data_IF_755285756981
#
_entry.id   IF_755285756981
#
_cell.length_a   1.000
_cell.length_b   1.000
_cell.length_c   1.000
_cell.angle_alpha   90.00
_cell.angle_beta   90.00
_cell.angle_gamma   90.00
#
_symmetry.space_group_name_H-M   'P 1'
#
loop_
_entity.id
_entity.type
_entity.pdbx_description
1 polymer ?
#
# COMPACT_ATOMS: atom_id res chain seq x y z
N UNK A 1 -30.79 5.58 -41.76
CA UNK A 1 -30.95 6.92 -41.78
C UNK A 1 -29.57 7.49 -40.73
N UNK A 2 -28.74 8.06 -42.21
CA UNK A 2 -27.15 8.70 -41.79
C UNK A 2 -27.57 9.87 -40.76
N UNK A 3 -26.71 9.87 -39.59
CA UNK A 3 -26.85 11.47 -38.86
C UNK A 3 -25.30 11.30 -39.31
N UNK A 4 -25.02 13.07 -40.09
CA UNK A 4 -23.83 13.47 -40.68
C UNK A 4 -23.54 14.19 -39.30
N UNK A 5 -21.97 13.87 -39.24
CA UNK A 5 -21.41 14.24 -38.50
C UNK A 5 -21.23 16.30 -39.13
N UNK A 6 -21.49 16.37 -38.61
CA UNK A 6 -21.53 18.23 -38.76
C UNK A 6 -20.92 18.58 -37.45
N UNK A 7 -19.60 18.50 -37.26
CA UNK A 7 -18.59 18.94 -36.66
C UNK A 7 -17.45 19.27 -37.34
N UNK A 8 -16.36 20.19 -37.85
CA UNK A 8 -15.32 20.03 -37.74
C UNK A 8 -14.67 19.19 -37.03
N UNK A 9 -14.27 18.51 -37.85
CA UNK A 9 -12.51 17.43 -37.12
C UNK A 9 -11.58 18.15 -36.79
N UNK A 10 -11.88 18.20 -35.05
CA UNK A 10 -10.56 19.35 -34.57
C UNK A 10 -9.40 18.54 -34.78
N UNK A 11 -8.85 18.96 -35.74
CA UNK A 11 -7.21 18.20 -35.91
C UNK A 11 -6.32 19.09 -34.68
N UNK A 12 -6.86 18.96 -33.56
CA UNK A 12 -5.92 19.66 -32.39
C UNK A 12 -4.49 18.35 -31.91
N UNK A 13 -3.56 19.38 -31.68
CA UNK A 13 -2.37 18.58 -31.27
C UNK A 13 -2.99 17.44 -30.51
N UNK A 14 -2.71 16.29 -30.83
CA UNK A 14 -2.99 14.93 -30.59
C UNK A 14 -1.42 14.64 -29.91
N UNK A 15 -1.30 14.49 -28.55
CA UNK A 15 -0.37 13.81 -27.83
C UNK A 15 -0.49 12.15 -28.05
N UNK A 16 0.47 12.03 -29.23
CA UNK A 16 0.77 10.42 -29.09
C UNK A 16 2.44 10.38 -28.00
N UNK A 17 1.55 9.15 -27.26
CA UNK A 17 2.14 8.73 -26.11
C UNK A 17 2.47 7.11 -26.33
N UNK A 18 4.25 7.28 -27.07
CA UNK A 18 4.80 5.97 -27.54
C UNK A 18 5.90 5.60 -26.81
N UNK A 19 6.30 5.86 -25.83
CA UNK A 19 6.90 5.28 -24.99
C UNK A 19 6.76 3.87 -24.78
N UNK A 20 8.20 3.49 -24.80
CA UNK A 20 8.49 1.75 -24.57
C UNK A 20 8.25 1.84 -23.01
N UNK A 21 7.32 0.75 -22.42
CA UNK A 21 7.11 0.26 -21.32
C UNK A 21 8.38 -0.40 -20.65
N UNK A 22 9.34 -1.40 -21.44
CA UNK A 22 10.65 -1.49 -20.99
C UNK A 22 11.76 -0.24 -21.18
N UNK A 23 12.57 0.05 -20.10
CA UNK A 23 13.17 0.17 -19.83
C UNK A 23 14.65 -0.09 -20.57
N UNK A 24 14.46 -1.58 -20.19
CA UNK A 24 16.09 -2.06 -20.39
C UNK A 24 16.05 -3.32 -20.23
N UNK A 25 16.91 -4.32 -21.25
CA UNK A 25 16.76 -6.05 -20.66
C UNK A 25 18.18 -6.39 -20.83
N UNK A 26 17.76 -6.94 -19.45
CA UNK A 26 19.16 -7.57 -18.61
C UNK A 26 18.89 -9.13 -18.72
N UNK A 27 19.75 -9.68 -19.55
CA UNK A 27 19.19 -11.19 -19.71
C UNK A 27 17.55 -11.45 -19.96
N UNK A 28 17.04 -12.24 -19.53
CA UNK A 28 15.86 -12.46 -19.63
C UNK A 28 14.69 -11.10 -18.98
N UNK A 29 15.76 -10.60 -17.53
CA UNK A 29 14.76 -9.89 -16.93
C UNK A 29 14.69 -8.45 -17.78
N UNK A 30 13.51 -8.13 -17.83
CA UNK A 30 12.69 -6.58 -18.63
C UNK A 30 12.46 -5.99 -17.01
N UNK A 31 13.30 -4.72 -17.13
CA UNK A 31 13.10 -3.33 -16.37
C UNK A 31 12.33 -2.39 -16.96
N UNK A 32 11.05 -2.84 -16.06
CA UNK A 32 9.77 -1.83 -16.80
C UNK A 32 9.77 -0.51 -15.71
N UNK A 33 9.29 0.91 -16.43
CA UNK A 33 8.63 1.92 -15.98
C UNK A 33 7.88 1.52 -14.58
N UNK A 34 6.74 1.25 -15.16
CA UNK A 34 5.69 1.04 -14.13
C UNK A 34 6.48 0.19 -12.45
N UNK A 35 7.21 -1.09 -12.65
CA UNK A 35 7.89 -1.29 -11.55
C UNK A 35 8.87 -0.44 -10.72
N UNK A 36 9.54 0.03 -11.52
CA UNK A 36 10.45 1.52 -10.69
C UNK A 36 10.07 1.99 -10.10
N UNK A 37 8.71 2.89 -11.09
CA UNK A 37 7.79 3.83 -10.39
C UNK A 37 7.09 3.39 -8.80
N UNK A 38 6.63 2.37 -9.23
CA UNK A 38 6.07 1.22 -7.86
C UNK A 38 7.06 1.17 -6.77
N UNK A 39 8.57 0.67 -7.40
CA UNK A 39 9.57 0.51 -5.71
C UNK A 39 9.83 1.67 -5.35
N UNK A 40 9.63 2.87 -6.23
CA UNK A 40 9.95 4.27 -5.84
C UNK A 40 8.72 4.84 -4.56
N UNK A 41 7.35 4.64 -5.01
CA UNK A 41 6.44 4.91 -4.11
C UNK A 41 6.70 3.83 -2.96
N UNK A 42 7.32 2.26 -3.01
CA UNK A 42 7.69 1.59 -1.81
C UNK A 42 8.86 2.49 -0.91
N UNK A 43 10.03 2.87 -1.46
CA UNK A 43 11.15 3.57 -0.98
C UNK A 43 10.77 4.54 0.01
N UNK A 44 9.76 5.32 -1.07
CA UNK A 44 9.18 6.60 -0.01
C UNK A 44 8.46 5.99 1.47
N UNK A 45 7.78 4.97 1.32
CA UNK A 45 6.53 4.64 2.43
C UNK A 45 7.59 4.51 3.43
N UNK A 46 8.70 3.54 2.84
CA UNK A 46 9.85 2.99 4.13
C UNK A 46 10.40 4.26 4.40
N UNK A 47 10.89 5.21 3.84
CA UNK A 47 11.59 6.41 4.30
C UNK A 47 10.93 7.45 5.25
N UNK A 48 9.63 6.98 4.98
CA UNK A 48 8.67 7.76 5.72
C UNK A 48 7.95 7.31 7.12
N UNK A 49 7.97 5.96 7.18
CA UNK A 49 7.64 5.14 8.05
C UNK A 49 8.07 5.45 9.27
N UNK A 50 9.16 5.59 9.59
CA UNK A 50 9.48 5.95 11.10
C UNK A 50 9.34 7.32 11.64
N UNK A 51 8.96 8.46 10.51
CA UNK A 51 8.34 9.71 11.06
C UNK A 51 6.82 9.80 11.56
N UNK A 52 6.27 9.17 10.96
CA UNK A 52 4.66 8.90 10.78
C UNK A 52 4.68 7.95 12.63
N UNK A 53 5.08 6.97 12.34
CA UNK A 53 4.65 6.37 13.53
C UNK A 53 5.50 7.45 15.28
N UNK A 54 6.73 7.86 14.84
CA UNK A 54 7.07 8.80 16.00
C UNK A 54 5.79 9.87 16.05
N UNK A 55 5.47 10.39 14.80
CA UNK A 55 4.07 11.50 15.13
C UNK A 55 3.08 10.74 15.75
N UNK A 56 2.17 9.99 15.79
CA UNK A 56 1.56 9.03 16.14
C UNK A 56 1.70 8.46 17.35
N UNK A 57 3.27 8.80 18.09
CA UNK A 57 3.82 8.55 19.20
C UNK A 57 3.69 6.49 19.26
N UNK A 58 4.28 6.21 18.73
CA UNK A 58 4.53 4.15 18.08
C UNK A 58 5.59 3.66 17.98
N UNK A 59 6.14 2.83 18.43
CA UNK A 59 7.45 2.35 18.09
C UNK A 59 8.43 2.71 17.12
N UNK A 60 9.33 2.91 16.97
CA UNK A 60 9.98 3.19 15.51
C UNK A 60 10.50 1.90 15.16
N UNK A 61 11.25 0.89 15.83
CA UNK A 61 11.27 -0.39 15.41
C UNK A 61 10.22 -1.95 14.69
N UNK A 62 8.98 -1.09 15.13
CA UNK A 62 7.75 -1.44 14.53
C UNK A 62 7.24 -0.64 13.09
N UNK A 63 7.84 0.71 12.84
CA UNK A 63 7.48 0.96 11.57
C UNK A 63 8.70 0.09 10.70
N UNK A 64 9.63 0.26 11.02
CA UNK A 64 11.12 -0.59 10.27
C UNK A 64 10.19 -1.66 10.04
N UNK A 65 9.68 -3.02 11.09
CA UNK A 65 9.45 -4.02 10.69
C UNK A 65 8.32 -4.23 10.00
N UNK A 66 7.21 -3.45 9.52
CA UNK A 66 6.24 -3.03 9.28
C UNK A 66 6.26 -3.10 7.49
N UNK A 67 7.30 -2.01 7.36
CA UNK A 67 7.94 -1.89 5.66
C UNK A 67 8.38 -3.63 5.15
N UNK A 68 8.70 -4.26 5.88
CA UNK A 68 8.86 -5.62 5.28
C UNK A 68 7.40 -5.91 5.37
N UNK A 69 6.25 -6.66 6.69
CA UNK A 69 5.34 -7.46 6.93
C UNK A 69 4.42 -6.51 5.71
N UNK A 70 3.66 -5.47 5.40
CA UNK A 70 2.85 -4.89 4.76
C UNK A 70 2.98 -4.98 3.17
N UNK A 71 4.13 -5.12 2.69
CA UNK A 71 4.18 -5.81 0.89
C UNK A 71 4.36 -6.83 1.02
N UNK A 72 4.01 -7.83 1.90
CA UNK A 72 4.23 -9.37 1.92
C UNK A 72 2.75 -9.39 1.97
N UNK A 73 2.24 -8.64 2.98
CA UNK A 73 0.69 -9.25 3.04
C UNK A 73 -0.08 -8.78 1.79
N UNK A 74 0.67 -7.62 1.08
CA UNK A 74 -0.04 -6.55 -0.35
C UNK A 74 -0.25 -7.67 -1.41
N UNK A 75 1.14 -8.51 -1.70
CA UNK A 75 1.60 -9.37 -2.61
C UNK A 75 0.67 -10.60 -2.31
N UNK A 76 0.54 -11.43 -1.22
CA UNK A 76 -0.14 -12.44 -1.21
C UNK A 76 -1.61 -12.42 -0.99
N UNK A 77 -1.84 -11.10 -0.67
CA UNK A 77 -3.36 -10.61 -0.62
C UNK A 77 -3.53 -10.45 -2.57
N UNK A 78 -3.41 -9.55 -2.93
CA UNK A 78 -3.37 -9.42 -4.26
C UNK A 78 -3.94 -10.89 -5.18
N UNK A 79 -2.69 -12.07 -4.77
CA UNK A 79 -2.21 -12.87 -5.52
C UNK A 79 -3.94 -14.02 -5.08
N UNK A 80 -3.84 -14.80 -3.85
CA UNK A 80 -4.97 -15.11 -3.38
C UNK A 80 -6.46 -14.76 -3.45
N UNK A 81 -6.40 -13.51 -3.49
CA UNK A 81 -7.92 -12.65 -3.65
C UNK A 81 -8.44 -13.09 -4.97
N UNK A 82 -6.86 -13.04 -5.83
CA UNK A 82 -6.91 -13.14 -7.34
C UNK A 82 -7.47 -14.54 -7.69
N UNK A 83 -6.92 -15.64 -7.09
CA UNK A 83 -6.81 -17.08 -7.30
C UNK A 83 -8.76 -17.41 -6.88
N UNK A 84 -9.29 -16.69 -5.88
CA UNK A 84 -10.15 -17.02 -5.26
C UNK A 84 -11.71 -16.50 -6.38
N UNK A 85 -11.28 -15.53 -6.44
CA UNK A 85 -12.94 -14.55 -7.22
C UNK A 85 -12.50 -14.85 -8.59
N UNK A 86 -11.30 -15.08 -9.27
CA UNK A 86 -11.26 -15.35 -10.61
C UNK A 86 -11.07 -16.44 -11.53
N UNK A 87 -10.14 -17.29 -10.84
CA UNK A 87 -9.44 -18.07 -10.92
C UNK A 87 -9.74 -19.44 -10.30
N UNK A 88 -10.76 -19.96 -9.53
CA UNK A 88 -10.64 -20.51 -8.31
C UNK A 88 -10.45 -22.03 -8.36
N UNK A 89 -9.98 -22.88 -9.75
CA UNK A 89 -9.15 -23.78 -10.47
C UNK A 89 -8.08 -23.94 -9.80
N UNK A 90 -7.42 -22.70 -9.67
CA UNK A 90 -6.04 -22.26 -9.76
C UNK A 90 -5.18 -22.31 -8.28
N UNK A 91 -6.22 -22.41 -7.31
CA UNK A 91 -6.76 -22.38 -6.44
C UNK A 91 -5.91 -23.63 -5.58
N UNK A 92 -6.28 -24.68 -6.18
CA UNK A 92 -5.29 -26.31 -6.02
C UNK A 92 -4.84 -26.77 -6.77
N UNK A 93 -4.32 -26.00 -7.87
CA UNK A 93 -3.15 -26.32 -8.91
C UNK A 93 -1.98 -26.35 -8.24
N UNK A 94 -1.44 -27.44 -8.50
CA UNK A 94 -0.16 -27.60 -7.46
C UNK A 94 0.62 -28.25 -8.07
N UNK A 95 0.24 -27.93 -9.97
CA UNK A 95 1.75 -28.78 -10.73
C UNK A 95 2.53 -28.12 -11.49
N UNK A 96 3.47 -28.75 -11.02
CA UNK A 96 5.14 -27.71 -11.91
C UNK A 96 5.19 -26.71 -13.34
N UNK A 97 4.61 -25.93 -13.05
CA UNK A 97 4.91 -25.11 -14.46
C UNK A 97 6.32 -24.77 -14.44
N UNK A 98 6.71 -24.28 -15.80
CA UNK A 98 7.94 -24.61 -15.89
C UNK A 98 7.98 -23.44 -17.18
N UNK A 99 8.09 -22.33 -16.87
CA UNK A 99 7.56 -21.06 -18.03
C UNK A 99 8.82 -21.19 -19.24
N UNK A 100 8.35 -21.51 -20.43
CA UNK A 100 9.95 -22.04 -21.52
C UNK A 100 10.61 -20.21 -21.78
N UNK A 101 10.16 -19.59 -21.12
CA UNK A 101 10.88 -18.17 -21.50
C UNK A 101 11.51 -18.23 -20.63
N UNK A 102 10.76 -18.50 -19.04
CA UNK A 102 12.00 -18.28 -18.20
C UNK A 102 12.03 -18.82 -17.50
N UNK A 103 13.69 -20.03 -17.49
CA UNK A 103 13.48 -21.14 -16.94
C UNK A 103 13.92 -21.36 -15.29
N UNK A 104 14.08 -19.67 -14.40
CA UNK A 104 13.54 -20.02 -13.25
C UNK A 104 12.78 -19.50 -12.65
N UNK A 105 11.51 -19.48 -13.51
CA UNK A 105 9.68 -19.09 -13.00
C UNK A 105 9.16 -20.73 -12.72
N UNK A 106 9.97 -21.44 -11.89
CA UNK A 106 9.49 -22.77 -11.30
C UNK A 106 8.18 -22.72 -10.41
N UNK A 107 7.14 -22.54 -10.80
CA UNK A 107 6.16 -22.24 -9.57
C UNK A 107 5.67 -23.82 -9.48
N UNK A 108 4.96 -24.17 -8.29
CA UNK A 108 3.97 -24.66 -7.22
C UNK A 108 2.87 -24.98 -7.95
N UNK A 109 2.57 -24.80 -8.96
CA UNK A 109 1.03 -24.19 -10.06
C UNK A 109 0.67 -22.94 -9.63
N UNK A 110 -0.26 -22.59 -10.15
CA UNK A 110 -0.86 -21.30 -10.07
C UNK A 110 -1.05 -20.81 -8.81
N UNK A 111 -1.60 -21.79 -7.74
CA UNK A 111 -1.00 -21.47 -6.04
C UNK A 111 -0.14 -20.46 -5.53
N UNK A 112 1.27 -21.01 -6.21
CA UNK A 112 2.52 -20.63 -6.02
C UNK A 112 3.17 -19.13 -6.80
N UNK A 113 2.35 -19.23 -8.44
CA UNK A 113 2.90 -18.16 -9.10
C UNK A 113 2.46 -16.94 -8.28
N UNK A 114 3.44 -16.73 -7.32
CA UNK A 114 3.52 -15.06 -6.94
C UNK A 114 3.82 -14.16 -7.95
N UNK A 115 2.61 -13.53 -8.47
CA UNK A 115 3.56 -12.05 -9.51
C UNK A 115 2.27 -12.35 -10.77
N UNK A 116 1.95 -13.57 -11.23
CA UNK A 116 0.76 -13.70 -12.42
C UNK A 116 -0.49 -13.21 -11.36
N UNK A 117 -1.81 -12.78 -12.01
CA UNK A 117 -2.67 -12.42 -11.62
C UNK A 117 -2.91 -11.46 -10.22
N UNK A 118 -3.20 -10.61 -9.90
CA UNK A 118 -2.95 -9.74 -9.05
C UNK A 118 -4.57 -8.72 -9.29
N UNK A 119 -5.24 -8.88 -7.90
CA UNK A 119 -6.37 -8.41 -7.32
C UNK A 119 -6.01 -7.33 -7.05
N UNK A 120 -6.06 -5.69 -7.19
CA UNK A 120 -6.02 -4.57 -6.19
C UNK A 120 -6.55 -4.31 -4.85
N UNK A 121 -8.08 -4.99 -4.97
CA UNK A 121 -8.31 -5.31 -3.76
C UNK A 121 -8.47 -6.14 -2.69
N UNK A 122 -7.55 -7.42 -3.21
CA UNK A 122 -7.02 -8.51 -2.65
C UNK A 122 -5.66 -7.90 -1.71
N UNK A 123 -4.90 -6.91 -2.44
CA UNK A 123 -3.53 -6.52 -1.87
C UNK A 123 -3.73 -5.22 -1.13
N UNK A 124 -5.05 -4.56 -0.79
CA UNK A 124 -5.67 -3.40 0.19
C UNK A 124 -5.76 -4.13 1.76
N UNK A 125 -6.77 -5.76 1.38
CA UNK A 125 -7.12 -6.57 2.48
C UNK A 125 -6.18 -7.19 3.38
N UNK A 126 -5.14 -7.46 1.93
CA UNK A 126 -3.82 -8.32 2.73
C UNK A 126 -2.46 -7.37 3.71
N UNK A 127 -3.01 -5.73 3.35
CA UNK A 127 -2.35 -5.01 3.87
C UNK A 127 -3.03 -5.20 4.73
N UNK A 128 -4.12 -4.77 5.30
CA UNK A 128 -5.01 -4.91 6.41
C UNK A 128 -4.36 -5.65 7.38
N UNK A 129 -4.69 -7.26 7.09
CA UNK A 129 -4.47 -8.24 7.37
C UNK A 129 -3.52 -8.33 8.00
N UNK A 130 -2.22 -7.97 7.31
CA UNK A 130 -1.03 -8.54 7.74
C UNK A 130 -0.51 -7.05 8.83
N UNK A 131 -1.06 -5.93 8.72
CA UNK A 131 -1.45 -4.64 9.93
C UNK A 131 -1.85 -5.43 11.20
N UNK A 132 -2.94 -5.73 11.40
CA UNK A 132 -3.79 -6.64 12.09
C UNK A 132 -2.80 -8.04 12.81
N UNK A 133 -2.65 -8.67 11.99
CA UNK A 133 -1.68 -9.89 12.87
C UNK A 133 -0.21 -8.97 13.22
N UNK A 134 0.47 -7.77 12.45
CA UNK A 134 1.52 -7.42 13.20
C UNK A 134 0.76 -6.54 14.77
N UNK A 135 0.10 -5.90 14.66
CA UNK A 135 -0.73 -5.03 15.55
C UNK A 135 -0.95 -6.35 17.19
N UNK A 136 -1.94 -7.38 16.87
CA UNK A 136 -1.85 -8.43 17.72
C UNK A 136 -0.81 -8.68 18.36
N UNK A 137 0.29 -8.66 17.41
CA UNK A 137 1.60 -9.65 17.90
C UNK A 137 2.33 -8.66 18.68
N UNK A 138 2.62 -7.39 18.41
CA UNK A 138 3.67 -6.36 18.88
C UNK A 138 2.68 -4.94 19.42
N UNK A 139 1.95 -4.41 19.43
CA UNK A 139 1.27 -3.21 19.47
C UNK A 139 0.58 -3.53 20.54
N UNK A 140 0.02 -4.33 20.84
CA UNK A 140 -1.29 -4.95 21.57
C UNK A 140 -1.26 -4.45 23.45
N UNK A 141 0.19 -5.51 23.06
CA UNK A 141 1.34 -5.34 24.28
C UNK A 141 1.54 -4.09 24.91
N UNK A 142 1.40 -3.31 24.23
CA UNK A 142 2.10 -1.77 24.93
C UNK A 142 0.73 -0.75 25.06
N UNK A 143 -0.22 -1.64 25.05
CA UNK A 143 -1.72 -1.17 25.41
C UNK A 143 -2.34 0.19 24.43
N UNK A 144 -1.33 0.16 23.03
CA UNK A 144 -1.46 0.82 21.74
C UNK A 144 -3.06 0.57 21.06
N UNK A 145 -3.97 1.03 20.67
CA UNK A 145 -5.03 0.89 20.14
C UNK A 145 -4.60 0.45 18.69
N UNK A 146 -5.60 -0.48 18.13
CA UNK A 146 -5.33 -0.93 16.47
C UNK A 146 -4.91 0.33 15.56
N UNK A 147 -6.40 1.50 15.63
CA UNK A 147 -6.32 2.25 15.04
C UNK A 147 -5.59 3.45 14.97
N UNK A 148 -4.26 3.26 16.00
CA UNK A 148 -3.51 4.37 15.62
C UNK A 148 -2.73 4.01 14.84
N UNK A 149 -1.90 2.97 14.67
CA UNK A 149 -1.30 1.92 13.71
C UNK A 149 -1.91 2.13 12.44
N UNK A 150 -3.04 1.67 12.02
CA UNK A 150 -4.03 2.22 11.27
C UNK A 150 -3.65 3.65 10.79
N UNK A 151 -3.91 4.75 11.82
CA UNK A 151 -3.74 6.11 10.95
C UNK A 151 -2.56 6.62 10.64
N UNK A 152 -0.97 6.25 11.30
CA UNK A 152 -0.01 6.11 11.40
C UNK A 152 0.43 5.54 9.33
N UNK A 153 -0.09 3.94 9.37
CA UNK A 153 -0.09 3.33 7.79
C UNK A 153 -0.88 4.01 7.12
N UNK A 154 -1.70 4.46 6.92
CA UNK A 154 -2.32 5.58 6.21
C UNK A 154 -1.35 6.66 5.82
N UNK A 155 -1.42 7.52 6.31
CA UNK A 155 -0.30 8.73 6.51
C UNK A 155 1.08 8.33 5.28
N UNK A 156 1.58 7.04 5.80
CA UNK A 156 2.77 6.34 4.97
C UNK A 156 2.34 5.86 3.70
N UNK A 157 0.99 4.84 3.31
CA UNK A 157 0.19 4.58 2.05
C UNK A 157 0.08 5.41 0.98
N UNK A 158 -0.31 7.30 1.08
CA UNK A 158 -0.56 8.17 0.77
C UNK A 158 0.68 8.11 -0.41
N UNK A 159 1.70 7.89 0.36
CA UNK A 159 3.22 8.02 -0.56
C UNK A 159 2.62 7.00 -2.16
N UNK A 160 2.61 6.17 -1.89
CA UNK A 160 2.72 5.27 -2.92
C UNK A 160 1.69 5.40 -4.07
N UNK A 161 0.86 5.93 -3.72
CA UNK A 161 -0.56 5.97 -4.43
C UNK A 161 -0.30 6.99 -5.88
N UNK A 162 0.42 7.99 -5.77
CA UNK A 162 0.50 8.60 -6.99
C UNK A 162 1.49 7.73 -7.89
N UNK A 163 2.62 7.70 -7.68
CA UNK A 163 3.76 6.72 -8.46
C UNK A 163 2.91 5.47 -9.00
N UNK A 164 2.13 4.64 -8.28
CA UNK A 164 1.57 3.83 -9.21
C UNK A 164 0.58 4.24 -10.11
N UNK A 165 -0.12 5.31 -10.47
CA UNK A 165 -1.10 6.00 -11.50
C UNK A 165 0.24 6.14 -12.67
N UNK A 166 1.62 6.88 -11.92
CA UNK A 166 2.27 7.20 -13.07
C UNK A 166 3.06 5.93 -13.75
N UNK A 167 2.95 5.04 -12.94
CA UNK A 167 3.37 3.39 -13.83
C UNK A 167 2.37 3.16 -14.60
N UNK A 168 0.91 3.33 -14.19
CA UNK A 168 0.24 2.80 -15.53
C UNK A 168 0.19 3.53 -17.07
N UNK A 169 0.61 5.20 -16.25
CA UNK A 169 0.55 5.85 -18.09
C UNK A 169 1.70 5.09 -18.80
N UNK A 170 3.10 4.88 -17.92
CA UNK A 170 4.01 4.24 -18.98
C UNK A 170 3.69 3.14 -19.03
N UNK A 171 3.03 2.42 -18.45
CA UNK A 171 2.59 0.86 -18.79
C UNK A 171 1.25 0.78 -20.40
N UNK A 172 0.55 2.09 -20.50
CA UNK A 172 -0.32 2.70 -21.75
C UNK A 172 -1.53 1.87 -20.64
N UNK A 173 -2.36 1.46 -19.79
CA UNK A 173 -2.93 0.52 -18.86
C UNK A 173 -4.08 1.78 -18.46
N UNK A 174 -4.87 1.35 -18.04
CA UNK A 174 -6.82 1.97 -17.49
C UNK A 174 -6.63 2.81 -17.96
N UNK A 175 -6.65 3.14 -19.10
CA UNK A 175 -6.51 4.54 -20.43
C UNK A 175 -8.82 4.67 -20.30
N UNK A 176 -8.40 5.66 -20.28
CA UNK A 176 -10.14 6.34 -20.23
C UNK A 176 -11.23 6.25 -21.38
N UNK A 177 -11.95 6.72 -21.61
CA UNK A 177 -12.97 6.34 -22.59
C UNK A 177 -12.91 7.50 -23.86
N UNK A 178 -12.72 6.87 -24.88
CA UNK A 178 -12.57 7.74 -26.09
C UNK A 178 -13.46 8.84 -26.34
N UNK A 179 -12.41 9.65 -26.29
CA UNK A 179 -12.52 11.46 -26.57
C UNK A 179 -12.27 12.37 -27.48
N UNK A 180 -12.80 13.09 -27.80
CA UNK A 180 -12.58 14.36 -29.07
C UNK A 180 -11.54 15.78 -28.56
N UNK A 181 -11.81 15.75 -26.58
CA UNK A 181 -11.11 16.85 -26.32
C UNK A 181 -9.58 17.14 -27.14
N UNK A 182 -9.45 18.46 -26.61
CA UNK A 182 -7.72 18.73 -27.14
C UNK A 182 -6.72 18.55 -26.65
N UNK A 183 -7.08 18.06 -24.93
CA UNK A 183 -6.25 17.13 -24.25
C UNK A 183 -5.96 15.62 -24.52
N UNK A 184 -6.64 15.14 -25.53
CA UNK A 184 -6.85 13.56 -25.54
C UNK A 184 -5.57 12.81 -25.43
N UNK A 185 -5.05 12.26 -25.04
CA UNK A 185 -3.87 11.01 -25.43
C UNK A 185 -4.15 9.57 -26.30
N UNK A 186 -3.48 9.51 -27.39
CA UNK A 186 -3.60 8.48 -27.97
C UNK A 186 -2.12 7.59 -27.48
N UNK A 187 -2.75 6.65 -26.77
CA UNK A 187 -1.74 5.34 -25.99
C UNK A 187 -1.21 4.25 -27.13
N UNK A 188 -0.11 4.28 -27.59
CA UNK A 188 0.38 2.74 -28.55
C UNK A 188 -0.47 1.83 -27.47
N UNK A 189 -0.95 0.57 -28.31
CA UNK A 189 -0.99 -0.93 -27.83
C UNK A 189 0.30 -1.24 -28.14
N UNK A 190 0.87 -1.54 -26.72
CA UNK A 190 1.93 -2.73 -26.36
C UNK A 190 1.26 -4.28 -26.44
N UNK A 191 1.95 -5.21 -27.13
CA UNK A 191 2.11 -6.36 -26.97
C UNK A 191 3.25 -7.27 -27.25
N UNK A 192 2.87 -8.29 -27.10
CA UNK A 192 4.30 -9.80 -27.55
C UNK A 192 3.60 -10.06 -28.56
N UNK A 193 4.24 -10.18 -29.78
CA UNK A 193 4.42 -11.06 -31.08
C UNK A 193 4.05 -12.65 -31.02
N UNK A 194 4.18 -12.91 -32.11
CA UNK A 194 3.83 -14.36 -31.68
C UNK A 194 5.68 -14.76 -31.70
N UNK A 195 6.52 -14.11 -32.09
CA UNK A 195 7.91 -14.47 -31.47
C UNK A 195 8.61 -14.41 -29.22
N UNK A 196 7.24 -13.94 -28.99
CA UNK A 196 7.33 -12.94 -28.30
C UNK A 196 8.13 -12.33 -27.43
N UNK A 197 8.66 -11.53 -28.89
CA UNK A 197 8.72 -10.11 -28.72
C UNK A 197 7.74 -9.09 -28.40
N UNK A 198 8.64 -7.71 -27.82
CA UNK A 198 7.08 -6.95 -26.78
C UNK A 198 7.78 -5.92 -28.16
N UNK A 199 6.61 -5.44 -28.42
CA UNK A 199 6.37 -5.04 -29.83
C UNK A 199 5.24 -3.59 -30.02
N UNK A 200 5.22 -2.98 -30.83
CA UNK A 200 3.56 -1.56 -30.40
C UNK A 200 2.61 -2.55 -31.97
N UNK A 201 1.67 -2.32 -31.42
CA UNK A 201 0.97 -3.39 -32.47
C UNK A 201 0.16 -2.00 -33.35
N UNK A 202 0.17 -1.05 -32.49
CA UNK A 202 -0.39 0.03 -33.53
C UNK A 202 -1.09 1.36 -32.03
N UNK A 203 -1.86 1.71 -32.77
CA UNK A 203 -2.76 3.10 -31.53
C UNK A 203 -3.65 2.63 -31.16
N UNK A 204 -4.26 2.83 -30.06
CA UNK A 204 -5.71 3.16 -29.54
C UNK A 204 -6.01 4.19 -30.10
N UNK A 205 -7.99 4.71 -30.09
CA UNK A 205 -8.37 5.81 -30.20
C UNK A 205 -8.29 6.63 -29.09
N UNK A 206 -7.91 8.32 -29.20
CA UNK A 206 -7.86 8.97 -28.37
C UNK A 206 -8.40 9.00 -27.25
N UNK A 207 -8.04 9.10 -26.00
CA UNK A 207 -8.67 8.92 -25.10
C UNK A 207 -8.40 9.91 -23.66
N UNK A 208 -9.21 9.99 -22.38
CA UNK A 208 -8.78 10.66 -21.75
C UNK A 208 -7.43 9.79 -21.12
N UNK A 209 -6.59 10.57 -20.74
CA UNK A 209 -5.35 10.02 -19.88
C UNK A 209 -5.77 10.30 -18.58
N UNK A 210 -6.36 9.38 -17.95
CA UNK A 210 -7.58 9.53 -16.35
C UNK A 210 -6.43 8.93 -15.55
N UNK A 211 -5.64 7.77 -16.15
CA UNK A 211 -4.46 7.61 -14.83
C UNK A 211 -3.48 8.89 -14.74
N UNK A 212 -3.29 9.41 -15.73
CA UNK A 212 -2.82 11.22 -15.12
C UNK A 212 -3.57 12.13 -14.28
N UNK A 213 -5.06 12.17 -14.16
CA UNK A 213 -6.67 12.90 -13.46
C UNK A 213 -5.91 12.12 -12.21
N UNK A 214 -5.67 10.78 -11.74
CA UNK A 214 -5.58 10.22 -10.92
C UNK A 214 -4.41 10.27 -10.23
N UNK A 215 -3.20 10.42 -10.89
CA UNK A 215 -1.91 11.21 -10.39
C UNK A 215 -2.16 12.03 -9.62
N UNK A 216 -2.52 12.83 -10.65
CA UNK A 216 -2.73 14.43 -9.95
C UNK A 216 -3.30 14.89 -8.62
N UNK A 217 -4.60 14.04 -8.75
CA UNK A 217 -5.44 13.98 -7.29
C UNK A 217 -4.75 13.70 -6.41
N UNK A 218 -3.85 12.26 -6.59
CA UNK A 218 -3.39 11.58 -5.27
C UNK A 218 -2.07 12.33 -5.31
N UNK A 219 -1.27 13.29 -6.19
CA UNK A 219 -0.16 14.01 -5.32
C UNK A 219 -1.26 15.36 -4.58
N UNK A 220 -2.10 15.97 -4.97
CA UNK A 220 -2.93 16.97 -4.49
C UNK A 220 -3.73 15.94 -3.09
N UNK A 221 -3.90 14.99 -3.12
CA UNK A 221 -4.22 14.31 -1.61
C UNK A 221 -2.93 14.14 -0.68
N UNK A 222 -1.52 13.34 -1.51
CA UNK A 222 -0.32 13.82 -0.55
C UNK A 222 0.02 15.30 -0.15
N UNK A 223 0.01 16.26 -0.98
CA UNK A 223 0.27 17.50 -0.48
C UNK A 223 -0.86 18.05 0.48
N UNK A 224 -1.93 17.48 0.69
CA UNK A 224 -3.28 18.27 1.60
C UNK A 224 -2.95 17.15 2.97
N UNK A 225 -2.43 16.03 3.01
CA UNK A 225 -2.08 15.07 4.03
C UNK A 225 -0.87 15.56 4.49
N UNK A 226 0.05 16.32 4.06
CA UNK A 226 1.61 16.47 4.76
C UNK A 226 1.64 17.65 4.82
N UNK A 227 1.18 19.13 3.85
CA UNK A 227 1.45 20.22 4.24
C UNK A 227 0.80 21.01 4.66
N UNK A 228 -0.55 20.35 4.97
CA UNK A 228 -1.92 21.30 5.55
C UNK A 228 -2.48 20.56 6.93
N UNK A 229 -2.79 19.29 6.33
CA UNK A 229 -3.98 18.14 7.35
C UNK A 229 -2.58 18.13 8.52
N UNK A 230 -1.27 17.17 8.27
CA UNK A 230 -0.43 16.98 9.19
C UNK A 230 -0.19 17.81 10.18
N UNK A 231 0.31 18.83 10.43
CA UNK A 231 0.67 19.76 10.70
C UNK A 231 -0.30 20.50 11.93
N UNK A 232 -1.87 20.51 11.49
CA UNK A 232 -2.86 21.00 12.49
C UNK A 232 -3.92 19.91 13.12
N UNK A 233 -3.64 19.02 12.60
CA UNK A 233 -5.00 17.99 13.48
C UNK A 233 -4.00 16.21 13.38
N UNK A 234 -2.85 16.18 12.95
CA UNK A 234 -2.53 14.64 13.13
C UNK A 234 -2.38 13.92 14.49
N UNK A 235 -2.20 14.80 15.63
CA UNK A 235 -2.45 14.54 17.14
C UNK A 235 -3.20 15.35 17.81
N UNK A 236 -4.52 15.73 17.64
CA UNK A 236 -5.45 16.07 18.15
C UNK A 236 -6.88 15.42 17.58
N UNK A 237 -6.73 14.16 16.75
CA UNK A 237 -7.91 13.50 16.37
C UNK A 237 -8.06 12.13 17.29
N UNK A 238 -9.14 11.43 17.20
CA UNK A 238 -9.23 10.38 17.71
C UNK A 238 -8.76 9.50 17.14
N UNK A 239 -7.59 8.30 18.06
CA UNK A 239 -7.18 7.37 16.43
C UNK A 239 -8.40 6.57 16.00
N UNK A 240 -8.08 6.47 14.39
CA UNK A 240 -9.16 6.16 13.67
C UNK A 240 -9.26 7.16 12.62
N UNK A 241 -9.40 8.55 13.18
CA UNK A 241 -9.70 9.75 12.20
C UNK A 241 -8.98 9.77 10.78
N UNK A 242 -7.58 9.59 11.00
CA UNK A 242 -6.87 9.90 10.01
C UNK A 242 -7.17 8.61 8.94
N UNK A 243 -7.16 7.54 9.25
CA UNK A 243 -7.24 6.11 8.66
C UNK A 243 -8.85 6.32 7.99
N UNK A 244 -9.73 7.00 8.63
CA UNK A 244 -11.10 6.49 7.73
C UNK A 244 -11.07 8.08 6.94
N UNK A 245 -10.67 8.87 7.74
CA UNK A 245 -10.95 10.21 6.40
C UNK A 245 -10.03 10.03 5.35
N UNK A 246 -8.33 10.04 5.39
CA UNK A 246 -8.03 9.53 4.12
C UNK A 246 -8.67 8.32 3.50
N UNK A 247 -9.34 7.39 3.86
CA UNK A 247 -9.19 6.30 3.36
C UNK A 247 -10.39 6.94 2.52
N UNK A 248 -11.52 7.99 2.94
CA UNK A 248 -13.29 8.49 2.63
C UNK A 248 -12.43 9.29 1.07
N UNK A 249 -11.45 10.04 1.69
CA UNK A 249 -10.71 11.04 0.66
C UNK A 249 -10.83 10.30 -1.07
N UNK A 250 -9.90 9.57 -0.74
CA UNK A 250 -8.92 8.12 -1.47
C UNK A 250 -9.89 7.63 -2.81
N UNK A 251 -11.37 6.94 -1.83
CA UNK A 251 -12.02 6.01 -2.31
C UNK A 251 -13.37 7.16 -2.64
N UNK A 252 -13.28 8.30 -2.63
CA UNK A 252 -14.00 9.44 -3.02
C UNK A 252 -13.96 10.11 -4.26
N UNK A 253 -11.73 10.39 -4.92
CA UNK A 253 -11.37 10.61 -5.47
C UNK A 253 -11.34 9.72 -6.94
N UNK A 254 -11.34 8.57 -6.39
CA UNK A 254 -11.31 7.29 -7.18
C UNK A 254 -12.64 7.44 -7.85
N UNK A 255 -14.06 7.44 -6.98
CA UNK A 255 -15.00 7.03 -7.66
C UNK A 255 -15.05 8.48 -8.61
N UNK A 256 -14.85 9.21 -8.56
CA UNK A 256 -14.93 10.73 -9.47
C UNK A 256 -14.12 10.35 -10.93
N UNK A 257 -12.98 10.08 -10.64
CA UNK A 257 -12.17 9.82 -11.86
C UNK A 257 -12.48 8.71 -12.66
N UNK A 258 -13.51 7.37 -11.90
CA UNK A 258 -14.12 6.12 -12.43
C UNK A 258 -14.56 6.46 -13.33
N UNK A 259 -16.05 7.96 -13.52
CA UNK A 259 -16.58 8.21 -14.62
C UNK A 259 -15.60 8.45 -16.02
N UNK A 260 -14.62 8.76 -15.94
CA UNK A 260 -13.91 8.78 -17.11
C UNK A 260 -13.07 7.06 -17.44
N UNK A 261 -12.81 6.52 -17.05
CA UNK A 261 -12.88 5.34 -16.96
C UNK A 261 -13.27 4.66 -18.34
N UNK A 262 -12.58 3.73 -19.43
CA UNK A 262 -12.81 2.66 -20.00
C UNK A 262 -13.96 1.75 -19.09
N UNK A 263 -14.71 0.74 -19.22
CA UNK A 263 -15.01 -0.37 -18.70
C UNK A 263 -13.46 -1.70 -18.86
N UNK A 264 -13.36 -2.56 -17.40
CA UNK A 264 -12.93 -3.71 -17.85
C UNK A 264 -13.66 -4.62 -18.57
N UNK A 265 -14.82 -4.58 -19.17
CA UNK A 265 -15.64 -5.81 -19.80
C UNK A 265 -16.26 -6.21 -18.91
N UNK A 266 -16.66 -6.44 -17.67
CA UNK A 266 -17.09 -6.93 -16.52
C UNK A 266 -18.16 -6.40 -16.48
N UNK A 267 -18.33 -5.05 -16.00
CA UNK A 267 -19.59 -4.06 -16.47
C UNK A 267 -19.76 -3.09 -17.63
N UNK A 268 -20.17 -3.73 -18.92
CA UNK A 268 -20.45 -3.49 -19.98
C UNK A 268 -21.69 -2.77 -19.74
N UNK A 269 -22.11 -1.76 -20.07
CA UNK A 269 -24.03 -1.44 -20.23
C UNK A 269 -24.24 -0.88 -19.23
N UNK A 270 -23.51 -0.82 -17.66
CA UNK A 270 -23.91 -0.91 -16.11
C UNK A 270 -24.09 1.13 -16.06
N UNK A 271 -24.61 1.28 -15.28
CA UNK A 271 -24.62 2.88 -14.72
C UNK A 271 -23.59 3.14 -14.05
N UNK A 272 -23.14 2.04 -13.29
CA UNK A 272 -21.92 2.24 -12.57
C UNK A 272 -20.84 1.08 -12.73
N UNK A 273 -19.88 1.77 -12.93
CA UNK A 273 -18.80 0.54 -13.25
C UNK A 273 -18.20 0.06 -11.90
N UNK A 274 -17.26 -1.23 -12.10
CA UNK A 274 -16.70 -1.75 -10.84
C UNK A 274 -15.70 -0.82 -9.72
N UNK A 275 -15.36 -0.09 -10.91
CA UNK A 275 -15.03 1.38 -9.53
C UNK A 275 -15.42 1.70 -8.62
N UNK A 276 -16.49 2.47 -9.37
CA UNK A 276 -17.51 2.83 -8.37
C UNK A 276 -17.84 2.12 -7.81
N UNK A 277 -18.52 0.86 -7.65
CA UNK A 277 -19.27 0.16 -6.77
C UNK A 277 -18.50 -0.60 -5.68
N UNK A 278 -17.36 -0.93 -6.24
CA UNK A 278 -15.88 -1.06 -4.93
C UNK A 278 -15.12 0.26 -4.15
N UNK A 279 -15.49 1.57 -4.73
CA UNK A 279 -15.32 2.94 -3.71
C UNK A 279 -16.71 3.31 -2.59
N UNK A 280 -17.93 2.96 -3.74
CA UNK A 280 -19.15 3.74 -3.17
C UNK A 280 -19.08 2.88 -1.36
N UNK A 281 -19.85 1.67 -1.24
CA UNK A 281 -19.23 0.98 -0.21
C UNK A 281 -18.43 1.72 1.22
N UNK A 282 -17.36 1.90 0.68
CA UNK A 282 -15.95 2.25 1.54
C UNK A 282 -16.27 3.40 1.72
N UNK A 283 -16.56 4.56 1.00
CA UNK A 283 -17.01 5.58 1.18
C UNK A 283 -17.91 6.03 2.30
N UNK A 284 -19.41 5.64 2.00
CA UNK A 284 -20.41 4.93 2.65
C UNK A 284 -19.94 4.79 4.65
N UNK A 285 -19.47 3.71 4.43
CA UNK A 285 -18.86 3.19 5.58
C UNK A 285 -18.10 4.29 6.52
N UNK A 286 -17.03 5.09 5.47
CA UNK A 286 -16.11 5.42 6.42
C UNK A 286 -16.59 6.81 6.87
N UNK A 287 -17.99 7.69 5.90
CA UNK A 287 -18.95 8.51 5.97
C UNK A 287 -19.33 8.33 7.15
N UNK A 288 -20.24 6.97 7.34
CA UNK A 288 -20.88 6.25 8.58
C UNK A 288 -20.14 6.87 10.04
N UNK A 289 -18.74 5.80 10.05
CA UNK A 289 -18.03 6.03 11.37
C UNK A 289 -17.57 7.39 11.27
N UNK A 290 -17.04 8.33 10.49
CA UNK A 290 -17.02 10.14 10.87
C UNK A 290 -18.12 10.73 11.27
N UNK A 291 -19.48 10.60 10.94
CA UNK A 291 -20.18 11.61 11.05
C UNK A 291 -21.18 10.86 11.39
N UNK A 292 -21.64 9.65 11.54
CA UNK A 292 -22.66 8.80 12.46
C UNK A 292 -22.47 8.26 14.02
N UNK A 293 -21.31 8.13 14.27
CA UNK A 293 -20.95 7.67 15.49
C UNK A 293 -20.92 8.43 16.71
N UNK A 294 -21.03 9.04 17.72
CA UNK A 294 -20.30 9.87 18.55
C UNK A 294 -19.16 9.95 19.03
N UNK A 295 -18.59 7.94 18.73
CA UNK A 295 -17.17 7.58 19.31
C UNK A 295 -16.38 8.10 18.21
N UNK A 296 -16.35 8.10 17.26
CA UNK A 296 -15.37 8.22 15.96
C UNK A 296 -15.73 9.60 15.71
N UNK A 297 -15.98 10.35 15.71
CA UNK A 297 -16.29 11.77 15.41
C UNK A 297 -15.48 12.81 15.52
N UNK A 298 -14.68 12.86 14.65
CA UNK A 298 -13.32 13.71 14.62
C UNK A 298 -13.36 15.63 15.17
N UNK A 299 -14.53 16.00 15.54
CA UNK A 299 -14.75 16.61 15.76
C UNK A 299 -14.97 16.90 17.61
N UNK A 300 -14.79 15.98 18.07
CA UNK A 300 -15.22 15.46 19.53
C UNK A 300 -13.60 15.83 20.30
N UNK A 301 -13.29 16.51 20.98
CA UNK A 301 -12.05 16.43 21.46
C UNK A 301 -11.80 15.32 22.35
N UNK A 302 -10.75 14.92 22.47
CA UNK A 302 -10.37 14.01 23.23
C UNK A 302 -10.39 14.02 25.21
N UNK A 303 -10.91 12.93 25.65
CA UNK A 303 -10.91 13.49 27.50
C UNK A 303 -9.64 13.40 27.98
N UNK A 304 -10.02 13.82 29.33
CA UNK A 304 -8.43 13.53 29.34
C UNK A 304 -7.93 12.19 29.82
N UNK A 305 -8.78 11.27 30.19
CA UNK A 305 -8.51 10.25 30.32
C UNK A 305 -7.75 9.65 29.37
N UNK A 306 -8.74 9.87 27.69
CA UNK A 306 -7.92 9.14 26.46
C UNK A 306 -6.76 9.77 26.33
N UNK A 307 -6.14 11.03 26.35
CA UNK A 307 -5.30 11.68 26.43
C UNK A 307 -4.47 10.74 27.30
N UNK A 308 -4.51 10.49 28.68
CA UNK A 308 -3.29 9.77 29.25
C UNK A 308 -3.31 8.46 29.01
N UNK A 309 -4.19 7.41 28.40
CA UNK A 309 -3.82 6.55 28.03
C UNK A 309 -3.03 6.55 27.08
N UNK A 310 -2.98 7.35 25.70
CA UNK A 310 -2.32 8.07 24.68
C UNK A 310 -1.24 7.87 24.94
N UNK A 311 -1.06 8.77 26.00
CA UNK A 311 0.82 9.38 26.80
C UNK A 311 1.42 8.01 27.30
N UNK A 312 0.68 7.56 27.82
CA UNK A 312 1.39 6.14 28.48
C UNK A 312 1.67 5.36 27.52
N UNK A 313 0.70 4.56 26.74
CA UNK A 313 1.15 3.62 25.37
C UNK A 313 2.78 4.30 24.43
N UNK A 314 2.33 5.88 24.58
CA UNK A 314 4.13 6.76 24.06
C UNK A 314 5.27 5.93 24.75
N UNK A 315 4.66 6.63 26.09
CA UNK A 315 5.75 6.20 26.66
C UNK A 315 6.33 5.23 26.77
N UNK A 316 5.42 3.47 26.35
CA UNK A 316 5.79 2.75 26.43
C UNK A 316 6.49 1.97 25.33
N UNK A 317 5.88 2.99 24.37
CA UNK A 317 6.65 2.87 23.10
C UNK A 317 8.26 3.21 23.01
N UNK A 318 8.39 4.28 23.75
CA UNK A 318 9.41 4.90 23.66
C UNK A 318 10.67 4.61 24.33
N UNK A 319 10.43 3.27 25.70
CA UNK A 319 11.13 2.58 26.42
C UNK A 319 11.09 1.19 25.92
N UNK A 320 10.32 0.81 24.46
CA UNK A 320 10.73 -0.17 24.06
C UNK A 320 11.67 -0.26 23.05
N UNK A 321 11.57 0.97 22.35
CA UNK A 321 12.47 1.17 21.31
C UNK A 321 14.09 1.70 21.75
N UNK A 322 13.77 1.76 23.19
CA UNK A 322 15.47 1.90 23.78
C UNK A 322 16.09 0.97 24.65
N UNK A 323 15.00 0.12 24.54
CA UNK A 323 15.85 -1.22 25.39
C UNK A 323 16.32 -1.71 23.88
N UNK A 324 15.44 -1.70 22.87
CA UNK A 324 16.02 -2.75 21.53
C UNK A 324 16.68 -2.00 20.98
N UNK A 325 17.57 -0.69 20.95
CA UNK A 325 18.80 0.42 20.85
C UNK A 325 19.68 -0.57 21.63
N UNK A 326 19.85 -0.22 23.05
CA UNK A 326 20.65 -0.83 23.93
C UNK A 326 21.08 -2.36 23.74
N UNK A 327 20.36 -3.22 23.46
CA UNK A 327 20.69 -4.66 23.06
C UNK A 327 21.07 -4.72 21.59
N UNK A 328 20.99 -3.94 20.52
CA UNK A 328 21.70 -3.86 19.67
C UNK A 328 23.43 -3.00 19.65
N UNK A 329 23.58 -2.35 20.77
CA UNK A 329 24.74 -1.72 20.92
C UNK A 329 25.24 -2.06 22.17
N UNK A 330 24.97 -3.30 23.14
CA UNK A 330 25.72 -4.18 24.15
C UNK A 330 25.46 -2.84 25.16
N UNK A 331 24.91 -1.66 25.15
CA UNK A 331 25.04 -0.89 25.94
C UNK A 331 24.47 -1.29 27.61
N UNK A 332 24.43 -0.50 28.79
CA UNK A 332 23.66 -1.20 30.01
C UNK A 332 22.29 -0.40 29.63
N UNK A 333 20.89 -1.11 29.76
CA UNK A 333 19.91 -0.29 29.96
C UNK A 333 19.60 0.82 30.50
N UNK A 334 18.92 1.88 29.91
CA UNK A 334 18.61 3.26 30.61
C UNK A 334 17.85 2.90 32.03
N UNK A 335 17.93 3.63 32.83
CA UNK A 335 17.63 3.99 34.21
C UNK A 335 15.54 3.65 34.29
N UNK A 336 15.34 4.07 33.31
CA UNK A 336 13.90 4.18 33.49
C UNK A 336 13.26 3.12 32.88
N UNK A 337 14.19 2.96 31.81
CA UNK A 337 13.47 1.28 31.37
C UNK A 337 14.07 -0.20 32.01
N UNK A 338 14.92 -0.25 33.05
CA UNK A 338 15.03 -1.12 34.28
C UNK A 338 14.16 -1.34 35.40
N UNK A 339 13.46 -0.48 35.63
CA UNK A 339 12.45 -0.31 36.64
C UNK A 339 11.48 -1.00 36.20
N UNK A 340 10.91 -1.36 35.21
CA UNK A 340 9.59 -2.24 34.75
C UNK A 340 10.01 -3.55 34.52
N UNK A 341 11.07 -3.98 34.66
CA UNK A 341 11.41 -5.46 33.79
C UNK A 341 10.46 -6.57 35.00
N UNK A 342 9.50 -6.97 34.09
CA UNK A 342 9.10 -8.19 34.63
C UNK A 342 9.97 -9.43 35.54
N UNK A 343 9.38 -9.21 36.73
CA UNK A 343 10.71 -10.78 37.25
C UNK A 343 11.18 -11.82 36.56
N UNK A 344 9.93 -12.31 35.78
CA UNK A 344 10.37 -13.61 34.72
C UNK A 344 11.38 -13.19 33.50
N UNK A 345 11.53 -12.06 33.36
CA UNK A 345 11.95 -11.80 31.70
C UNK A 345 13.63 -11.25 32.40
N UNK A 346 13.54 -10.68 33.47
CA UNK A 346 14.90 -10.55 34.29
C UNK A 346 15.49 -12.20 34.65
N UNK A 347 14.29 -13.01 35.27
CA UNK A 347 14.87 -14.52 35.53
C UNK A 347 15.41 -15.19 34.34
N UNK A 348 14.92 -14.94 32.89
CA UNK A 348 15.15 -15.43 31.98
C UNK A 348 16.79 -15.04 31.17
N UNK A 349 16.72 -14.24 31.64
CA UNK A 349 18.02 -12.78 30.87
C UNK A 349 19.33 -13.77 32.00
N UNK A 350 18.85 -14.00 33.23
CA UNK A 350 19.45 -14.98 34.18
C UNK A 350 19.84 -15.69 33.94
N UNK A 351 19.26 -16.37 33.50
CA UNK A 351 19.31 -18.06 33.02
C UNK A 351 20.15 -17.95 32.15
N UNK A 352 19.69 -17.45 30.92
CA UNK A 352 20.88 -17.27 29.57
C UNK A 352 22.38 -17.19 29.55
N UNK A 353 22.63 -15.72 30.67
CA UNK A 353 23.88 -15.30 31.08
C UNK A 353 24.72 -16.61 32.02
N UNK A 354 23.78 -16.94 32.72
CA UNK A 354 24.43 -18.52 33.52
C UNK A 354 25.22 -20.07 32.24
N UNK A 355 24.14 -19.78 31.24
CA UNK A 355 24.47 -20.91 30.59
C UNK A 355 25.69 -20.52 29.71
N UNK A 356 25.92 -19.25 29.52
CA UNK A 356 26.85 -18.83 28.38
C UNK A 356 28.33 -18.29 28.73
N UNK A 357 28.29 -19.21 29.70
CA UNK A 357 29.95 -18.46 31.05
C UNK A 357 30.37 -19.88 30.48
N UNK A 358 31.34 -20.25 29.57
CA UNK A 358 32.40 -21.55 29.57
C UNK A 358 32.83 -21.73 31.06
N UNK A 359 32.90 -23.00 31.43
CA UNK A 359 33.94 -23.15 32.98
C UNK A 359 34.92 -23.18 33.02
N UNK A 360 35.37 -22.48 33.07
CA UNK A 360 37.26 -22.17 33.45
C UNK A 360 37.16 -22.82 34.92
N UNK A 361 38.03 -23.97 34.72
CA UNK A 361 38.32 -24.45 36.16
C UNK A 361 38.39 -25.98 35.76
N UNK A 362 40.05 -26.34 35.75
CA UNK A 362 40.58 -27.20 36.20
C UNK A 362 41.22 -28.08 35.08
N UNK A 363 42.44 -27.94 34.88
CA UNK A 363 43.42 -28.53 34.46
C UNK A 363 44.78 -28.56 35.48
N UNK A 364 44.86 -28.86 36.02
CA UNK A 364 45.91 -29.53 37.32
C UNK A 364 46.36 -30.78 38.01
N UNK A 365 46.75 -32.05 37.12
CA UNK A 365 47.59 -33.01 37.55
C UNK A 365 47.81 -33.94 36.55
#
# INVERSE_FOLDING_TARGET
>A
MRRAHLFPSFRGIRVHWDMNPIIARIGAIELRWYGLLFATGLLLCAWKAPHYFKLWGLPKHHAERLTLWVPIGMLLGAHYIHLIFYEWDGLFDLSIEVNSLWPLDVHLGRFWALGSGLASHGGGLGCLLALWIFWQRNGKQLGIAFHRYADAVMMVAIWVFPWVRLGNFFNHELVGRVTEGPWAVQFTDWGRDATGAFVARGYLEPRHPVVLYEAILYFAELAFATLWFQPRFARKLRPGATFYLFLMIHFTLRFIAEFAKESQGVDDGWLLNMGHLLSLPIVLVCAYLIFGTKRFNILTPLTAEEKAKIDESARLAEEYDARLDAEKSGEPLPESAAKEEKPDAAAARAKARKKGKPNKGRADA
#
